data_IF_858706015033
#
_entry.id   IF_858706015033
#
_cell.length_a   1.000
_cell.length_b   1.000
_cell.length_c   1.000
_cell.angle_alpha   90.00
_cell.angle_beta   90.00
_cell.angle_gamma   90.00
#
_symmetry.space_group_name_H-M   'P 1'
#
loop_
_entity.id
_entity.type
_entity.pdbx_description
1 polymer ?
#
# COMPACT_ATOMS: atom_id res chain seq x y z
N UNK A 1 -74.44 -17.86 30.10
CA UNK A 1 -74.09 -16.57 29.95
C UNK A 1 -73.53 -16.07 31.30
N UNK A 2 -72.16 -16.21 31.01
CA UNK A 2 -71.07 -15.37 32.24
C UNK A 2 -70.91 -14.24 31.91
N UNK A 3 -71.49 -13.41 32.62
CA UNK A 3 -70.98 -11.87 32.23
C UNK A 3 -69.40 -11.53 32.85
N UNK A 4 -68.28 -11.40 31.36
CA UNK A 4 -67.22 -10.82 31.95
C UNK A 4 -67.14 -9.21 32.23
N UNK A 5 -66.67 -9.09 33.44
CA UNK A 5 -66.81 -7.86 34.14
C UNK A 5 -65.53 -6.68 33.27
N UNK A 6 -65.68 -5.95 32.66
CA UNK A 6 -64.61 -4.36 32.04
C UNK A 6 -63.68 -4.20 32.61
N UNK A 7 -64.08 -4.51 34.14
CA UNK A 7 -62.68 -3.96 35.11
C UNK A 7 -61.39 -5.12 34.99
N UNK A 8 -61.46 -6.03 34.80
CA UNK A 8 -60.43 -6.71 34.41
C UNK A 8 -59.48 -7.00 32.77
N UNK A 9 -60.28 -6.33 32.32
CA UNK A 9 -59.43 -5.90 30.82
C UNK A 9 -58.71 -4.45 31.22
N UNK A 10 -59.17 -3.69 31.48
CA UNK A 10 -58.67 -2.55 32.25
C UNK A 10 -57.39 -2.38 32.89
N UNK A 11 -57.35 -3.44 33.67
CA UNK A 11 -55.88 -4.17 34.74
C UNK A 11 -55.00 -4.71 33.57
N UNK A 12 -55.66 -5.29 32.67
CA UNK A 12 -54.04 -5.93 32.02
C UNK A 12 -53.68 -5.35 30.86
N UNK A 13 -53.98 -4.10 30.29
CA UNK A 13 -53.68 -3.07 29.41
C UNK A 13 -52.72 -1.96 30.29
N UNK A 14 -52.57 -1.64 31.74
CA UNK A 14 -52.32 -1.20 32.26
C UNK A 14 -51.05 -1.54 32.73
N UNK A 15 -50.84 -3.13 32.88
CA UNK A 15 -49.89 -3.96 32.72
C UNK A 15 -49.14 -4.00 31.48
N UNK A 16 -49.50 -3.90 30.41
CA UNK A 16 -48.40 -3.78 29.42
C UNK A 16 -48.09 -3.03 28.81
N UNK A 17 -48.57 -1.51 29.53
CA UNK A 17 -47.69 -0.03 29.27
C UNK A 17 -46.28 0.19 30.26
N UNK A 18 -46.08 -1.10 31.43
CA UNK A 18 -44.82 -1.11 32.14
C UNK A 18 -43.94 -1.84 31.74
N UNK A 19 -43.46 -1.99 30.24
CA UNK A 19 -42.73 -2.27 29.30
C UNK A 19 -41.83 -1.02 29.40
N UNK A 20 -41.38 -1.01 30.51
CA UNK A 20 -39.78 -0.33 30.20
C UNK A 20 -39.36 -1.08 28.55
N UNK A 21 -39.26 0.19 27.54
CA UNK A 21 -37.83 0.27 26.85
C UNK A 21 -36.21 0.04 27.25
N UNK A 22 -36.16 -0.72 27.28
CA UNK A 22 -34.91 -1.56 27.52
C UNK A 22 -33.66 -1.00 26.56
N UNK A 23 -33.67 0.15 26.48
CA UNK A 23 -32.93 0.76 25.30
C UNK A 23 -31.10 -0.14 25.36
N UNK A 24 -31.07 -0.85 24.25
CA UNK A 24 -30.12 -1.39 23.95
C UNK A 24 -28.77 -0.76 24.38
N UNK A 25 -27.77 -1.42 24.67
CA UNK A 25 -26.68 -0.65 25.12
C UNK A 25 -25.94 -0.53 23.68
N UNK A 26 -25.35 0.87 23.58
CA UNK A 26 -24.76 1.14 22.30
C UNK A 26 -22.94 1.25 22.39
N UNK A 27 -22.51 1.33 20.89
CA UNK A 27 -21.36 1.12 21.05
C UNK A 27 -20.75 0.66 20.16
N UNK A 28 -19.03 0.58 20.02
CA UNK A 28 -18.51 -0.35 18.90
C UNK A 28 -17.32 -0.73 19.45
N UNK A 29 -16.58 -1.24 18.17
CA UNK A 29 -15.60 -2.22 18.62
C UNK A 29 -14.64 -2.29 17.27
N UNK A 30 -13.30 -1.73 17.64
CA UNK A 30 -12.32 -2.34 16.52
C UNK A 30 -10.90 -2.48 16.88
N UNK A 31 -10.38 -3.82 16.00
CA UNK A 31 -9.46 -4.70 16.54
C UNK A 31 -8.37 -4.36 15.19
N UNK A 32 -7.27 -4.28 15.67
CA UNK A 32 -5.92 -4.52 15.16
C UNK A 32 -5.05 -5.59 15.08
N UNK A 33 -3.81 -5.25 14.54
CA UNK A 33 -2.59 -6.45 15.02
C UNK A 33 -2.33 -6.52 15.75
N UNK A 34 -2.15 -5.02 16.78
CA UNK A 34 -1.54 -5.08 17.75
C UNK A 34 -2.65 -4.71 19.06
N UNK A 35 -3.75 -4.05 18.77
CA UNK A 35 -4.71 -3.48 19.88
C UNK A 35 -5.82 -3.62 19.36
N UNK A 36 -6.83 -3.88 20.35
CA UNK A 36 -8.59 -3.44 20.53
C UNK A 36 -9.00 -2.41 21.48
N UNK A 37 -10.04 -2.04 20.64
CA UNK A 37 -10.30 -1.00 21.50
C UNK A 37 -11.95 -1.13 21.52
N UNK A 38 -12.70 -1.45 22.58
CA UNK A 38 -14.48 -1.93 22.91
C UNK A 38 -14.79 -0.75 23.76
N UNK A 39 -15.48 0.02 22.42
CA UNK A 39 -16.28 1.39 23.25
C UNK A 39 -17.82 1.19 23.45
N UNK A 40 -18.19 1.28 25.06
CA UNK A 40 -19.65 0.90 24.90
C UNK A 40 -20.18 2.26 25.63
N UNK A 41 -21.54 3.03 25.68
CA UNK A 41 -21.72 4.02 25.56
C UNK A 41 -23.12 3.78 27.06
N UNK A 42 -23.30 3.97 28.11
CA UNK A 42 -24.13 4.08 28.70
C UNK A 42 -24.28 5.50 29.37
N UNK A 43 -25.69 5.98 28.97
CA UNK A 43 -26.29 7.49 28.97
C UNK A 43 -25.43 8.42 28.10
N UNK A 44 -24.82 9.27 29.07
CA UNK A 44 -23.85 10.27 28.77
C UNK A 44 -22.23 9.94 28.62
N UNK A 45 -22.13 8.71 28.59
CA UNK A 45 -20.47 8.22 28.73
C UNK A 45 -20.36 7.10 28.70
N UNK A 46 -18.88 7.13 27.81
CA UNK A 46 -18.58 6.20 27.16
C UNK A 46 -17.24 5.61 27.75
N UNK A 47 -17.27 4.28 27.77
CA UNK A 47 -16.34 3.64 28.50
C UNK A 47 -15.66 3.08 27.44
N UNK A 48 -14.04 3.14 27.14
CA UNK A 48 -13.55 2.73 26.36
C UNK A 48 -12.46 1.40 27.09
N UNK A 49 -12.08 0.37 26.59
CA UNK A 49 -11.70 -0.82 27.06
C UNK A 49 -10.09 -0.89 26.14
N UNK A 50 -8.78 -0.48 26.23
CA UNK A 50 -8.05 -0.74 25.59
C UNK A 50 -7.61 -2.32 25.80
N UNK A 51 -7.20 -2.96 24.95
CA UNK A 51 -6.35 -4.49 25.16
C UNK A 51 -5.25 -4.42 23.66
N UNK A 52 -4.13 -4.69 24.52
CA UNK A 52 -2.92 -4.79 24.03
C UNK A 52 -2.86 -6.24 23.36
N UNK A 53 -2.43 -6.72 22.10
CA UNK A 53 -2.28 -7.77 21.95
C UNK A 53 -0.90 -8.82 22.06
N UNK A 54 -0.32 -7.52 22.32
CA UNK A 54 1.36 -8.34 22.89
C UNK A 54 2.03 -8.14 24.01
N UNK A 55 3.09 -8.69 24.61
CA UNK A 55 3.62 -8.64 25.84
C UNK A 55 5.26 -8.05 25.11
N UNK A 56 5.60 -7.15 26.32
CA UNK A 56 4.90 -6.78 27.70
C UNK A 56 3.93 -5.47 27.64
N UNK A 57 3.40 -5.37 28.54
CA UNK A 57 2.74 -3.87 28.20
C UNK A 57 3.06 -3.01 29.15
N UNK A 58 3.64 -2.18 28.64
CA UNK A 58 4.03 -0.75 29.63
C UNK A 58 2.82 0.03 29.49
N UNK A 59 2.79 0.79 28.58
CA UNK A 59 1.45 2.04 28.64
C UNK A 59 0.14 1.23 27.01
N UNK A 60 -1.06 2.42 27.38
CA UNK A 60 -1.43 1.95 26.78
C UNK A 60 -2.52 3.41 26.18
N UNK A 61 -2.55 3.92 25.24
CA UNK A 61 -3.69 5.10 24.89
C UNK A 61 -4.29 5.22 23.78
N UNK A 62 -5.19 6.63 24.53
CA UNK A 62 -6.40 6.44 23.36
C UNK A 62 -6.17 8.46 23.06
N UNK A 63 -5.88 8.39 21.94
CA UNK A 63 -6.38 10.23 21.72
C UNK A 63 -7.58 10.11 20.54
N UNK A 64 -8.06 10.96 21.21
CA UNK A 64 -9.36 12.01 20.20
C UNK A 64 -9.20 13.07 19.02
N UNK A 65 -9.09 12.01 17.99
CA UNK A 65 -8.47 12.65 16.73
C UNK A 65 -8.08 11.73 15.53
N UNK A 66 -7.63 12.25 14.76
CA UNK A 66 -7.12 11.73 13.40
C UNK A 66 -5.61 12.06 12.89
N UNK A 67 -4.45 12.44 14.28
CA UNK A 67 -3.09 12.39 14.35
C UNK A 67 -3.15 13.10 15.55
N UNK A 68 -1.83 12.79 16.15
CA UNK A 68 -0.86 13.15 17.61
C UNK A 68 -0.94 14.73 17.47
N UNK A 69 -0.97 15.06 16.33
CA UNK A 69 -0.87 16.83 16.81
C UNK A 69 -2.27 17.41 16.83
N UNK A 70 -2.49 18.13 17.95
CA UNK A 70 -3.73 19.00 18.36
C UNK A 70 -4.44 18.01 18.85
N UNK A 71 -4.18 17.33 18.99
CA UNK A 71 -5.41 15.92 20.11
C UNK A 71 -5.43 15.72 21.55
N UNK A 72 -6.39 15.80 22.22
CA UNK A 72 -6.46 15.16 23.24
C UNK A 72 -6.25 13.78 23.65
N UNK A 73 -5.78 13.11 24.96
CA UNK A 73 -5.44 12.02 25.10
C UNK A 73 -5.57 11.69 26.15
N UNK A 74 -5.84 9.76 26.57
CA UNK A 74 -5.87 9.17 27.73
C UNK A 74 -4.76 8.55 28.03
N UNK A 75 -3.76 8.42 28.71
CA UNK A 75 -2.99 7.27 28.88
C UNK A 75 -2.79 6.50 30.08
N UNK A 76 -3.03 5.39 29.81
CA UNK A 76 -2.70 4.66 31.53
C UNK A 76 -1.69 2.96 31.34
N UNK A 77 -1.50 2.98 32.33
CA UNK A 77 -0.14 2.59 32.58
C UNK A 77 -0.73 1.83 34.02
N UNK A 78 -0.18 0.25 34.13
CA UNK A 78 0.01 -0.25 35.39
C UNK A 78 0.94 -0.20 36.32
N UNK A 79 1.18 0.01 37.46
CA UNK A 79 2.11 0.18 38.20
C UNK A 79 2.81 -1.08 38.94
N UNK A 80 3.93 -1.15 39.58
CA UNK A 80 4.40 -2.12 40.33
C UNK A 80 3.19 -2.53 41.59
N UNK A 81 2.81 -1.84 41.94
CA UNK A 81 1.49 -1.90 43.18
C UNK A 81 -0.15 -2.27 42.83
N UNK A 82 0.03 -3.01 41.14
CA UNK A 82 -1.00 -3.08 40.68
C UNK A 82 -2.15 -2.16 40.40
N UNK A 83 -2.00 -0.87 41.04
CA UNK A 83 -2.27 0.53 40.95
C UNK A 83 -2.69 0.91 39.00
N UNK A 84 -3.31 1.81 38.99
CA UNK A 84 -3.53 1.72 37.57
C UNK A 84 -3.65 3.72 37.49
N UNK A 85 -2.12 4.13 36.65
CA UNK A 85 -2.47 5.52 36.34
C UNK A 85 -3.36 6.03 35.43
N UNK A 86 -3.73 7.08 35.77
CA UNK A 86 -4.46 7.44 34.18
C UNK A 86 -4.26 8.88 34.21
N UNK A 87 -3.80 9.22 32.96
CA UNK A 87 -3.12 10.67 32.71
C UNK A 87 -3.76 11.24 31.41
N UNK A 88 -4.45 12.04 31.46
CA UNK A 88 -4.98 13.14 30.75
C UNK A 88 -3.63 13.67 29.94
N UNK A 89 -3.60 13.94 28.59
CA UNK A 89 -2.72 14.58 27.81
C UNK A 89 -3.00 15.21 26.84
N UNK A 90 -2.17 16.29 26.21
CA UNK A 90 -2.13 16.92 25.19
C UNK A 90 -1.15 17.02 24.14
N UNK A 91 -1.58 16.71 23.39
CA UNK A 91 0.11 16.81 22.21
C UNK A 91 0.05 18.45 21.23
N UNK A 92 0.73 18.70 21.36
CA UNK A 92 1.47 19.53 20.45
C UNK A 92 1.97 19.55 19.13
N UNK A 93 2.21 17.94 19.03
CA UNK A 93 3.06 17.78 18.26
C UNK A 93 3.68 16.10 17.64
N UNK A 94 4.18 16.14 17.21
CA UNK A 94 5.08 14.43 17.41
C UNK A 94 5.85 14.36 18.03
N UNK A 95 6.16 14.86 19.33
CA UNK A 95 6.47 14.75 20.70
C UNK A 95 5.68 14.50 21.88
N UNK A 96 6.61 14.03 23.06
CA UNK A 96 5.94 13.54 24.17
C UNK A 96 5.03 14.58 24.82
N UNK A 97 3.29 14.06 24.49
CA UNK A 97 2.27 15.10 24.86
C UNK A 97 2.65 15.23 26.55
N UNK A 98 1.91 16.41 27.26
CA UNK A 98 1.86 16.92 28.07
C UNK A 98 0.74 17.10 28.77
N UNK A 99 0.74 16.78 30.12
CA UNK A 99 -0.53 16.00 31.36
C UNK A 99 -1.25 17.87 31.15
N UNK A 100 -2.26 17.46 31.25
CA UNK A 100 -3.50 18.55 30.86
C UNK A 100 -4.72 18.81 32.17
N UNK A 101 -4.12 20.04 33.45
CA UNK A 101 -5.31 19.89 34.34
C UNK A 101 -6.45 20.13 34.14
N UNK A 102 -6.99 20.93 33.19
CA UNK A 102 -8.18 21.16 32.83
C UNK A 102 -8.62 20.95 31.57
N UNK A 103 -8.81 19.45 31.36
CA UNK A 103 -9.23 18.76 29.77
C UNK A 103 -10.72 19.25 29.58
N UNK A 104 -11.22 19.29 28.08
CA UNK A 104 -12.53 19.75 27.88
C UNK A 104 -13.90 18.26 28.30
N UNK A 105 -13.12 16.98 28.33
CA UNK A 105 -13.51 15.94 28.88
C UNK A 105 -12.93 15.36 30.03
N UNK A 106 -13.35 15.12 31.17
CA UNK A 106 -12.72 14.66 32.31
C UNK A 106 -12.66 13.04 32.37
N UNK A 107 -11.56 12.27 32.21
CA UNK A 107 -11.61 10.62 32.34
C UNK A 107 -11.29 10.22 33.65
N UNK A 108 -11.95 9.37 34.14
CA UNK A 108 -12.46 8.17 34.74
C UNK A 108 -11.71 6.69 35.15
N UNK A 109 -11.47 6.14 36.08
CA UNK A 109 -11.52 5.23 36.04
C UNK A 109 -12.27 4.22 36.54
N UNK A 110 -13.28 3.01 35.91
CA UNK A 110 -14.43 2.69 36.13
C UNK A 110 -13.83 1.56 37.60
N UNK A 111 -15.17 1.56 38.30
CA UNK A 111 -14.87 1.03 39.53
C UNK A 111 -14.30 -0.74 39.43
N UNK A 112 -14.72 -1.66 38.06
CA UNK A 112 -13.95 -2.10 38.33
C UNK A 112 -13.56 -2.39 36.52
N UNK A 113 -12.78 -2.75 36.99
CA UNK A 113 -11.30 -3.17 35.83
C UNK A 113 -11.56 -4.54 34.61
N UNK A 114 -12.01 -4.38 33.48
CA UNK A 114 -12.86 -5.64 33.18
C UNK A 114 -11.50 -6.66 33.14
N UNK A 115 -12.26 -8.15 33.18
CA UNK A 115 -11.28 -9.87 33.02
C UNK A 115 -10.61 -9.42 32.24
N UNK A 116 -9.30 -9.84 31.85
CA UNK A 116 -8.26 -10.37 30.62
C UNK A 116 -9.55 -11.24 29.19
N UNK A 117 -9.99 -10.54 28.46
CA UNK A 117 -10.92 -11.74 27.12
C UNK A 117 -9.77 -12.40 26.45
N UNK A 118 -8.20 -12.16 26.39
CA UNK A 118 -7.29 -13.33 25.75
C UNK A 118 -6.38 -13.96 26.85
N UNK A 119 -7.00 -14.43 28.25
CA UNK A 119 -5.83 -15.21 28.49
C UNK A 119 -4.47 -14.86 29.06
N UNK A 120 -3.98 -13.72 29.09
CA UNK A 120 -2.73 -12.99 29.22
C UNK A 120 -3.29 -11.56 30.61
N UNK A 121 -2.53 -11.90 31.59
CA UNK A 121 -2.56 -11.25 32.50
C UNK A 121 -2.32 -10.10 32.60
N UNK A 122 -2.85 -8.69 32.57
CA UNK A 122 -2.85 -7.62 32.49
C UNK A 122 -2.62 -6.52 30.71
N UNK A 123 -3.14 -7.45 29.97
CA UNK A 123 -3.11 -6.71 28.78
C UNK A 123 -4.55 -6.12 28.55
N UNK A 124 -5.22 -6.07 29.53
CA UNK A 124 -6.42 -5.06 29.05
C UNK A 124 -6.94 -3.78 30.21
N UNK A 125 -6.83 -2.83 29.81
CA UNK A 125 -7.20 -1.39 30.91
C UNK A 125 -8.28 -0.93 30.65
N UNK A 126 -9.56 -0.06 31.01
CA UNK A 126 -10.26 0.41 30.40
C UNK A 126 -10.58 2.07 31.04
N UNK A 127 -10.59 3.10 31.16
CA UNK A 127 -11.55 4.60 31.23
C UNK A 127 -13.15 4.87 30.69
N UNK A 128 -13.42 5.63 31.53
CA UNK A 128 -14.61 6.68 31.32
C UNK A 128 -14.79 7.55 30.85
N UNK A 129 -15.67 8.35 29.57
CA UNK A 129 -15.04 9.88 29.73
C UNK A 129 -16.82 10.38 28.78
N UNK A 130 -16.96 11.41 29.70
CA UNK A 130 -18.29 11.76 28.73
C UNK A 130 -18.18 12.06 27.53
N UNK A 131 -19.74 11.39 26.64
CA UNK A 131 -19.63 11.89 25.44
C UNK A 131 -19.71 12.85 24.73
N UNK A 132 -18.80 12.53 23.71
CA UNK A 132 -18.41 14.27 23.16
C UNK A 132 -19.92 14.79 22.23
N UNK A 133 -20.84 15.56 22.87
CA UNK A 133 -22.30 15.86 22.58
C UNK A 133 -22.07 16.91 21.14
N UNK A 134 -20.90 17.66 21.06
CA UNK A 134 -20.81 18.34 19.72
C UNK A 134 -20.89 17.48 18.28
N UNK A 135 -20.18 15.96 18.06
CA UNK A 135 -20.68 15.14 17.16
C UNK A 135 -22.43 14.44 17.57
N UNK A 136 -22.55 14.62 18.68
CA UNK A 136 -23.96 14.23 18.78
C UNK A 136 -25.47 15.04 18.92
N UNK A 137 -25.20 15.96 18.16
CA UNK A 137 -26.48 16.48 18.34
C UNK A 137 -27.56 15.98 17.30
N UNK A 138 -29.00 16.18 17.72
CA UNK A 138 -29.97 15.11 17.46
C UNK A 138 -29.99 15.89 15.63
N UNK A 139 -29.71 14.90 14.94
CA UNK A 139 -29.44 15.55 13.60
C UNK A 139 -28.28 15.99 12.52
N UNK A 140 -27.36 15.49 13.77
CA UNK A 140 -26.15 15.08 13.01
C UNK A 140 -25.38 13.50 12.27
N UNK A 141 -25.45 13.80 11.03
CA UNK A 141 -25.18 12.62 10.20
C UNK A 141 -23.71 12.05 10.64
N UNK A 142 -22.57 12.40 11.85
CA UNK A 142 -22.00 11.89 12.00
C UNK A 142 -21.60 11.35 13.63
N UNK A 143 -22.06 10.31 13.51
CA UNK A 143 -22.21 9.12 14.69
C UNK A 143 -20.91 8.21 14.82
N UNK A 144 -19.85 8.34 13.93
CA UNK A 144 -18.45 7.99 14.00
C UNK A 144 -17.66 9.12 14.88
N UNK A 145 -17.08 8.66 15.76
CA UNK A 145 -15.76 8.89 16.90
C UNK A 145 -14.44 8.36 16.62
N UNK A 146 -13.55 9.70 15.76
CA UNK A 146 -12.60 9.02 15.31
C UNK A 146 -10.93 9.27 16.24
N UNK A 147 -10.48 7.87 16.31
CA UNK A 147 -9.61 7.94 17.43
C UNK A 147 -8.34 7.31 16.94
N UNK A 148 -7.18 7.85 17.56
CA UNK A 148 -5.93 7.63 17.15
C UNK A 148 -5.65 6.23 18.76
N UNK A 149 -4.66 5.33 18.21
CA UNK A 149 -4.13 4.72 19.77
C UNK A 149 -2.98 4.42 19.57
N UNK A 150 -2.23 4.19 20.82
CA UNK A 150 -0.94 3.92 21.13
C UNK A 150 -0.67 2.90 21.83
N UNK A 151 0.19 2.29 21.89
CA UNK A 151 0.67 1.26 22.60
C UNK A 151 2.10 1.04 23.02
N UNK A 152 3.08 1.39 24.13
CA UNK A 152 4.27 0.78 24.30
C UNK A 152 4.49 -0.55 24.92
N UNK A 153 5.82 -1.32 24.69
CA UNK A 153 6.34 -2.07 25.94
C UNK A 153 7.12 -1.73 27.30
N UNK A 154 7.15 -0.24 27.15
CA UNK A 154 8.51 -0.05 28.20
C UNK A 154 7.19 1.07 29.39
N UNK A 155 6.74 0.85 30.51
CA UNK A 155 6.45 1.37 31.61
C UNK A 155 6.97 2.59 31.64
N UNK A 156 6.39 3.78 31.89
CA UNK A 156 6.90 5.16 32.79
C UNK A 156 7.67 4.71 34.23
N UNK A 157 8.16 5.12 34.57
CA UNK A 157 9.71 5.08 35.86
C UNK A 157 8.61 5.39 36.93
N UNK A 158 7.50 5.95 36.82
CA UNK A 158 6.89 6.45 38.42
C UNK A 158 5.19 6.48 38.05
N UNK A 159 4.75 6.11 39.16
CA UNK A 159 2.67 6.21 39.08
C UNK A 159 2.47 7.41 38.97
N UNK A 160 3.05 8.52 38.80
CA UNK A 160 2.99 10.30 38.39
C UNK A 160 2.22 10.45 37.01
N UNK A 161 0.79 10.84 37.13
CA UNK A 161 0.00 11.03 35.72
C UNK A 161 1.39 11.78 34.76
N UNK A 162 1.75 12.39 35.18
CA UNK A 162 3.68 13.63 34.70
C UNK A 162 4.13 13.06 34.20
N UNK A 163 4.18 11.37 34.70
CA UNK A 163 5.79 10.61 34.40
C UNK A 163 6.23 10.77 32.84
N UNK A 164 7.69 10.73 32.66
CA UNK A 164 8.06 10.88 31.38
C UNK A 164 7.83 9.46 30.25
N UNK A 165 7.01 9.48 29.39
CA UNK A 165 7.16 8.16 28.66
C UNK A 165 7.96 8.26 27.58
N UNK A 166 8.49 6.67 27.24
CA UNK A 166 9.01 6.81 25.43
C UNK A 166 7.93 6.47 24.77
N UNK A 167 8.47 6.53 23.29
CA UNK A 167 7.78 6.43 22.38
C UNK A 167 7.18 4.97 22.16
N UNK A 168 5.70 5.13 22.03
CA UNK A 168 4.82 3.93 21.58
C UNK A 168 6.10 3.01 20.51
N UNK A 169 5.85 1.94 20.96
CA UNK A 169 5.88 0.38 20.05
C UNK A 169 5.74 0.11 18.90
N UNK A 170 3.78 0.65 19.20
CA UNK A 170 2.94 0.98 17.69
C UNK A 170 1.58 1.94 17.77
N UNK A 171 0.99 1.99 17.13
CA UNK A 171 0.43 3.90 16.77
C UNK A 171 -0.59 2.68 15.67
N UNK A 172 -1.78 3.73 15.37
CA UNK A 172 -2.70 3.37 14.75
C UNK A 172 -3.76 3.89 14.82
N UNK A 173 -5.03 4.62 13.66
CA UNK A 173 -6.29 5.31 13.86
C UNK A 173 -7.29 4.22 13.56
N UNK A 174 -8.66 4.57 14.52
CA UNK A 174 -9.61 3.27 14.24
C UNK A 174 -10.72 4.85 14.36
N UNK A 175 -12.03 4.07 13.76
CA UNK A 175 -13.23 4.65 14.20
C UNK A 175 -14.55 4.10 14.19
N UNK A 176 -14.96 4.67 15.54
CA UNK A 176 -15.91 3.93 16.27
C UNK A 176 -17.37 4.47 16.06
N UNK A 177 -18.73 3.73 15.53
CA UNK A 177 -19.67 4.26 15.81
C UNK A 177 -20.64 4.13 16.84
N UNK A 178 -20.51 5.19 18.00
CA UNK A 178 -20.91 5.09 19.21
C UNK A 178 -22.38 4.96 19.15
N UNK A 179 -23.47 4.97 18.17
CA UNK A 179 -24.84 4.96 18.05
C UNK A 179 -25.23 3.25 17.75
N UNK A 180 -24.54 2.51 17.29
CA UNK A 180 -24.64 1.28 16.91
C UNK A 180 -24.84 0.17 17.84
N UNK A 181 -26.24 -0.37 17.69
CA UNK A 181 -26.83 -0.68 18.64
C UNK A 181 -25.51 -2.50 19.01
N UNK A 182 -25.41 -2.81 20.25
CA UNK A 182 -24.83 -4.00 20.36
C UNK A 182 -26.03 -4.96 20.93
N UNK A 183 -25.98 -5.58 19.60
CA UNK A 183 -26.98 -7.36 20.03
C UNK A 183 -25.91 -7.64 20.96
N UNK A 184 -26.80 -8.29 22.12
CA UNK A 184 -26.07 -9.09 22.90
C UNK A 184 -26.10 -10.13 22.48
N UNK A 185 -25.03 -10.59 22.31
CA UNK A 185 -24.41 -12.26 21.44
C UNK A 185 -24.49 -12.94 23.00
N UNK A 186 -25.78 -13.96 23.66
CA UNK A 186 -25.38 -14.67 24.08
C UNK A 186 -24.77 -15.71 23.93
N UNK A 187 -23.58 -16.21 24.06
CA UNK A 187 -22.84 -17.01 23.63
C UNK A 187 -23.40 -18.38 24.17
N UNK A 188 -24.29 -18.80 23.70
CA UNK A 188 -24.89 -20.26 24.01
C UNK A 188 -23.71 -20.96 22.64
N UNK A 189 -22.87 -22.03 24.00
CA UNK A 189 -22.14 -23.05 23.54
C UNK A 189 -23.10 -24.23 23.07
N UNK A 190 -22.48 -24.26 21.55
CA UNK A 190 -23.21 -25.06 20.59
C UNK A 190 -22.44 -26.55 20.50
N UNK A 191 -23.02 -27.28 21.51
CA UNK A 191 -23.06 -29.30 21.59
C UNK A 191 -22.98 -29.44 20.25
N UNK A 192 -22.37 -30.39 19.20
CA UNK A 192 -22.74 -31.35 18.86
C UNK A 192 -23.84 -31.86 18.53
N UNK A 193 -24.76 -32.02 17.56
CA UNK A 193 -25.71 -33.26 17.77
C UNK A 193 -26.37 -33.13 16.48
N UNK A 194 -26.19 -34.59 15.47
CA UNK A 194 -26.56 -34.90 14.06
C UNK A 194 -27.59 -35.87 14.13
N UNK A 195 -28.72 -35.88 13.66
CA UNK A 195 -29.73 -36.47 13.43
C UNK A 195 -30.24 -35.55 11.81
N UNK A 196 -29.88 -36.43 10.72
CA UNK A 196 -30.89 -37.08 9.42
C UNK A 196 -32.11 -36.25 8.99
N UNK A 197 -32.10 -36.23 7.50
CA UNK A 197 -33.47 -36.66 6.74
C UNK A 197 -34.35 -37.66 6.99
N UNK A 198 -35.33 -37.32 6.06
CA UNK A 198 -35.51 -37.36 4.41
C UNK A 198 -36.78 -36.69 4.23
N UNK A 199 -36.76 -35.54 2.90
CA UNK A 199 -37.18 -35.95 1.75
C UNK A 199 -38.66 -35.81 1.51
N UNK A 200 -38.77 -35.04 0.23
CA UNK A 200 -39.97 -35.17 -0.79
C UNK A 200 -41.06 -34.12 -0.41
N UNK A 201 -41.69 -33.15 -1.36
CA UNK A 201 -41.84 -33.23 -2.88
C UNK A 201 -42.09 -32.03 -3.33
N UNK A 202 -41.46 -31.83 -4.29
CA UNK A 202 -41.93 -31.15 -6.10
C UNK A 202 -42.98 -29.99 -5.80
N UNK A 203 -42.42 -28.76 -6.40
CA UNK A 203 -42.96 -28.12 -8.28
C UNK A 203 -42.56 -27.05 -8.35
N UNK A 204 -42.50 -26.88 -9.52
CA UNK A 204 -41.16 -25.78 -10.04
C UNK A 204 -41.94 -24.84 -10.28
N UNK A 205 -40.27 -23.47 -10.69
CA UNK A 205 -40.11 -22.79 -11.51
C UNK A 205 -39.31 -22.33 -12.23
N UNK A 206 -38.42 -22.81 -13.07
CA UNK A 206 -37.42 -21.78 -13.46
C UNK A 206 -37.01 -20.80 -14.22
N UNK A 207 -36.42 -19.56 -13.82
CA UNK A 207 -35.42 -18.89 -14.53
C UNK A 207 -34.59 -17.99 -13.68
N UNK A 208 -33.57 -18.21 -14.11
CA UNK A 208 -32.64 -16.94 -14.15
C UNK A 208 -31.89 -16.01 -13.18
N UNK A 209 -31.13 -16.52 -12.81
CA UNK A 209 -30.31 -15.51 -11.45
C UNK A 209 -28.46 -16.79 -10.91
N UNK A 210 -27.65 -16.59 -11.75
CA UNK A 210 -26.89 -17.37 -11.51
C UNK A 210 -26.23 -16.65 -10.58
N UNK A 211 -25.76 -17.30 -8.93
CA UNK A 211 -25.59 -16.73 -7.69
C UNK A 211 -24.86 -15.74 -7.47
N UNK A 212 -24.88 -15.09 -6.37
CA UNK A 212 -23.92 -14.16 -5.51
C UNK A 212 -24.17 -14.80 -4.27
N UNK A 213 -22.90 -15.30 -4.19
CA UNK A 213 -22.51 -14.98 -2.61
C UNK A 213 -22.73 -14.47 -1.66
N UNK A 214 -23.48 -14.04 -1.15
CA UNK A 214 -23.60 -12.69 0.06
C UNK A 214 -22.29 -12.48 0.93
N UNK A 215 -21.04 -12.42 0.21
CA UNK A 215 -20.33 -11.48 1.21
C UNK A 215 -20.29 -10.03 1.51
N UNK A 216 -20.18 -10.15 2.69
CA UNK A 216 -21.30 -9.07 3.62
C UNK A 216 -19.40 -8.56 3.56
N UNK A 217 -18.95 -7.91 2.69
CA UNK A 217 -17.90 -6.93 2.48
C UNK A 217 -18.25 -5.40 2.28
N UNK A 218 -17.65 -4.74 3.44
CA UNK A 218 -18.16 -3.35 3.87
C UNK A 218 -17.61 -2.51 2.70
N UNK A 219 -18.81 -1.75 2.35
CA UNK A 219 -18.16 -1.16 1.16
C UNK A 219 -16.95 -0.01 0.92
N UNK A 220 -16.49 -0.24 -0.31
CA UNK A 220 -14.69 0.25 0.27
C UNK A 220 -15.34 2.08 0.01
N UNK A 221 -14.68 2.99 0.99
CA UNK A 221 -14.18 4.21 1.17
C UNK A 221 -14.47 4.99 0.13
N UNK A 222 -14.68 6.26 -0.36
CA UNK A 222 -13.51 7.03 -0.83
C UNK A 222 -12.19 6.74 -1.06
N UNK A 223 -11.36 7.32 0.57
CA UNK A 223 -10.39 6.72 1.10
C UNK A 223 -9.58 5.75 0.45
N UNK A 224 -10.21 4.35 0.68
CA UNK A 224 -10.06 3.13 0.31
C UNK A 224 -9.50 2.72 -1.06
N UNK A 225 -10.70 3.40 -1.91
CA UNK A 225 -10.66 3.70 -3.59
C UNK A 225 -9.11 4.13 -3.79
N UNK A 226 -8.98 5.39 -3.32
CA UNK A 226 -7.77 6.60 -3.59
C UNK A 226 -6.16 5.40 -3.11
N UNK A 227 -6.26 4.84 -2.04
CA UNK A 227 -4.91 3.97 -1.55
C UNK A 227 -5.20 3.20 -2.39
N UNK A 228 -5.97 2.39 -2.89
CA UNK A 228 -5.72 1.28 -3.48
C UNK A 228 -5.48 1.61 -5.36
N UNK A 229 -6.23 2.57 -5.70
CA UNK A 229 -5.61 3.06 -6.91
C UNK A 229 -3.78 3.46 -7.07
N UNK A 230 -3.54 4.16 -5.86
CA UNK A 230 -2.28 4.00 -5.49
C UNK A 230 -1.29 2.57 -5.74
N UNK A 231 -1.77 2.57 -4.74
CA UNK A 231 -1.28 1.02 -4.50
C UNK A 231 -0.99 -0.08 -5.83
N UNK A 232 -2.17 -0.25 -6.65
CA UNK A 232 -1.83 -0.94 -7.90
C UNK A 232 -1.33 0.15 -8.74
N UNK A 233 -1.38 1.48 -8.81
CA UNK A 233 -0.17 1.76 -10.60
C UNK A 233 1.08 2.06 -10.11
N UNK A 234 1.29 2.01 -8.56
CA UNK A 234 2.63 2.30 -7.87
C UNK A 234 3.11 0.65 -8.50
N UNK A 235 2.42 -0.16 -8.00
CA UNK A 235 3.00 -1.59 -8.49
C UNK A 235 2.87 -2.17 -9.75
N UNK A 236 1.78 -1.09 -10.99
CA UNK A 236 2.28 -1.94 -12.33
C UNK A 236 3.75 -1.05 -12.88
N UNK A 237 3.23 0.04 -12.47
CA UNK A 237 4.56 0.98 -12.43
C UNK A 237 6.26 0.74 -12.32
N UNK A 238 5.89 0.39 -10.67
CA UNK A 238 7.25 0.09 -10.70
C UNK A 238 7.86 -1.52 -10.59
N UNK A 239 6.94 -2.38 -10.75
CA UNK A 239 7.37 -3.57 -10.62
C UNK A 239 6.96 -4.94 -11.69
N UNK A 240 6.36 -3.98 -12.69
CA UNK A 240 5.71 -4.22 -13.60
C UNK A 240 6.43 -3.64 -15.01
N UNK A 241 6.34 -2.43 -15.13
CA UNK A 241 6.70 -1.46 -16.53
C UNK A 241 8.09 -1.69 -16.20
N UNK A 242 8.60 -0.97 -15.29
CA UNK A 242 9.84 -0.87 -15.00
C UNK A 242 11.06 -1.64 -14.98
N UNK A 243 10.64 -3.07 -14.73
CA UNK A 243 11.14 -4.43 -15.26
C UNK A 243 11.45 -5.10 -16.50
N UNK A 244 10.19 -4.57 -17.00
CA UNK A 244 9.82 -5.23 -18.48
C UNK A 244 10.89 -4.30 -19.35
N UNK A 245 10.82 -2.97 -19.34
CA UNK A 245 11.58 -2.31 -19.91
C UNK A 245 13.36 -2.25 -19.89
N UNK A 246 13.57 -2.79 -18.21
CA UNK A 246 15.01 -3.26 -18.16
C UNK A 246 15.24 -4.19 -18.41
N UNK A 247 14.73 -5.66 -18.84
CA UNK A 247 14.92 -6.90 -19.42
C UNK A 247 14.62 -6.92 -20.51
N UNK A 248 14.12 -6.01 -21.25
CA UNK A 248 13.69 -5.59 -22.83
C UNK A 248 15.07 -4.82 -23.25
N UNK A 249 15.97 -4.37 -22.61
CA UNK A 249 17.32 -3.43 -22.92
C UNK A 249 18.09 -4.92 -22.62
N UNK A 250 18.32 -5.73 -21.60
CA UNK A 250 19.22 -6.75 -21.19
C UNK A 250 18.75 -8.00 -22.43
N UNK A 251 18.10 -8.19 -22.80
CA UNK A 251 17.81 -9.40 -23.91
C UNK A 251 18.04 -8.72 -25.53
N UNK A 252 17.47 -7.51 -25.69
CA UNK A 252 17.45 -6.98 -26.95
C UNK A 252 18.87 -6.30 -27.34
N UNK A 253 19.33 -6.32 -27.04
CA UNK A 253 20.44 -5.40 -27.22
C UNK A 253 21.41 -5.83 -28.06
N UNK A 254 21.73 -7.31 -28.30
CA UNK A 254 22.63 -8.34 -28.68
C UNK A 254 21.83 -8.96 -30.26
N UNK A 255 20.30 -8.62 -30.15
CA UNK A 255 19.27 -8.92 -31.53
C UNK A 255 18.55 -7.81 -32.18
N UNK A 256 18.54 -6.84 -31.97
CA UNK A 256 17.52 -5.45 -32.28
C UNK A 256 17.85 -3.91 -32.62
N UNK A 257 18.42 -3.32 -33.15
CA UNK A 257 18.19 -2.02 -32.85
C UNK A 257 16.90 -1.19 -32.22
N UNK A 258 15.99 -1.95 -32.41
CA UNK A 258 14.49 -1.18 -31.91
C UNK A 258 14.90 -1.65 -30.23
N UNK A 259 15.54 -2.19 -29.60
CA UNK A 259 15.96 -2.13 -28.09
C UNK A 259 15.71 -1.07 -26.99
N UNK A 260 16.48 0.03 -27.53
CA UNK A 260 16.59 1.49 -27.15
C UNK A 260 15.27 2.32 -27.24
N UNK A 261 15.01 2.29 -28.27
CA UNK A 261 13.40 2.76 -28.23
C UNK A 261 12.41 1.93 -27.36
N UNK A 262 12.28 0.74 -27.45
CA UNK A 262 11.20 0.35 -26.29
C UNK A 262 11.57 0.19 -24.99
N UNK A 263 12.39 0.12 -24.66
CA UNK A 263 13.44 0.37 -23.28
C UNK A 263 12.93 1.78 -22.86
N UNK A 264 12.91 2.92 -23.75
CA UNK A 264 13.23 4.40 -23.89
C UNK A 264 11.40 4.42 -23.75
N UNK A 265 10.64 3.91 -24.14
CA UNK A 265 9.07 4.11 -24.53
C UNK A 265 8.55 3.37 -23.01
N UNK A 266 8.68 2.23 -23.13
CA UNK A 266 8.27 2.21 -21.67
C UNK A 266 8.62 2.23 -20.16
N UNK A 267 9.54 2.96 -20.35
CA UNK A 267 10.86 3.47 -18.73
C UNK A 267 10.06 4.82 -18.28
N UNK A 268 10.00 5.62 -19.70
CA UNK A 268 10.14 6.97 -19.49
C UNK A 268 8.50 7.79 -20.27
N UNK A 269 7.59 7.21 -21.20
CA UNK A 269 6.47 7.64 -21.36
C UNK A 269 5.59 6.37 -21.40
N UNK A 270 5.40 5.69 -20.67
CA UNK A 270 4.42 4.70 -20.14
C UNK A 270 4.59 4.66 -19.19
N UNK A 271 6.03 4.59 -18.36
CA UNK A 271 6.07 4.25 -16.76
C UNK A 271 5.45 5.76 -16.16
N UNK A 272 6.42 6.91 -16.44
CA UNK A 272 6.04 7.96 -15.74
C UNK A 272 4.53 8.62 -14.97
N UNK A 273 3.89 8.61 -16.64
CA UNK A 273 2.71 9.35 -16.35
C UNK A 273 1.85 8.38 -15.30
N UNK A 274 2.10 6.52 -15.11
CA UNK A 274 1.07 5.97 -14.60
C UNK A 274 1.88 5.72 -13.12
N UNK A 275 3.23 6.07 -13.11
CA UNK A 275 4.18 6.47 -11.68
C UNK A 275 3.69 7.80 -11.18
N UNK A 276 3.98 8.92 -11.61
CA UNK A 276 3.33 10.12 -11.29
C UNK A 276 1.66 10.42 -10.69
N UNK A 277 1.14 9.32 -11.35
CA UNK A 277 -0.80 9.70 -11.03
C UNK A 277 -0.79 8.93 -9.62
N UNK A 278 -0.03 7.70 -9.88
CA UNK A 278 0.08 6.56 -8.54
C UNK A 278 1.18 7.05 -7.04
N UNK A 279 1.69 7.96 -7.26
CA UNK A 279 2.79 8.83 -6.19
C UNK A 279 1.76 9.88 -6.05
N UNK A 280 0.98 10.78 -6.49
CA UNK A 280 0.23 12.21 -6.25
C UNK A 280 -0.89 11.26 -5.65
N UNK A 281 -1.66 10.19 -5.58
CA UNK A 281 -2.99 9.68 -4.84
C UNK A 281 -2.02 9.64 -3.29
N UNK A 282 -1.08 9.29 -3.25
CA UNK A 282 -0.32 9.03 -1.74
C UNK A 282 -0.71 10.04 -1.24
N UNK A 283 0.07 11.44 -1.16
CA UNK A 283 0.06 12.14 -0.58
C UNK A 283 -1.41 12.99 -0.24
N UNK A 284 -2.42 12.98 -1.33
CA UNK A 284 -3.71 13.16 -1.14
C UNK A 284 -4.57 12.25 -0.17
N UNK A 285 -4.26 11.50 -0.13
CA UNK A 285 -4.85 10.06 0.99
C UNK A 285 -4.21 10.90 2.42
N UNK A 286 -3.24 11.15 2.49
CA UNK A 286 -2.79 11.51 3.52
C UNK A 286 -3.02 12.82 4.42
N UNK A 287 -3.57 13.53 2.28
CA UNK A 287 -4.06 15.26 3.06
C UNK A 287 -5.80 14.68 3.45
N UNK A 288 -6.26 13.81 2.61
CA UNK A 288 -7.59 13.88 3.23
C UNK A 288 -8.00 13.35 4.16
N UNK A 289 -7.31 12.41 4.53
CA UNK A 289 -7.29 11.72 5.94
C UNK A 289 -6.98 12.62 7.13
N UNK A 290 -6.10 13.66 6.51
CA UNK A 290 -5.73 15.12 7.48
C UNK A 290 -4.88 14.45 8.71
N UNK A 291 -3.95 12.91 8.37
CA UNK A 291 -3.14 12.59 8.64
C UNK A 291 -1.24 13.73 8.74
N UNK A 292 -0.37 13.13 9.30
CA UNK A 292 0.44 13.64 9.06
C UNK A 292 1.52 13.07 8.23
N UNK A 293 2.09 13.75 7.04
CA UNK A 293 2.99 13.51 5.94
C UNK A 293 4.32 12.75 6.52
N UNK A 294 5.06 12.01 6.16
CA UNK A 294 6.05 11.52 6.67
C UNK A 294 6.54 11.25 7.90
N UNK A 295 5.19 9.96 7.95
CA UNK A 295 5.44 9.34 9.86
C UNK A 295 6.13 8.04 9.58
N UNK A 296 5.60 7.32 8.58
CA UNK A 296 6.18 5.89 8.43
C UNK A 296 7.28 5.98 7.27
N UNK A 297 8.12 4.82 7.26
CA UNK A 297 8.80 4.17 6.56
C UNK A 297 8.58 4.25 5.27
N UNK A 298 7.11 3.90 4.84
CA UNK A 298 6.53 3.56 3.43
C UNK A 298 6.90 5.03 2.95
N UNK A 299 5.76 6.15 3.65
CA UNK A 299 5.92 7.04 3.19
C UNK A 299 7.30 8.60 2.52
N UNK A 300 8.06 7.71 3.64
CA UNK A 300 9.93 8.51 2.97
C UNK A 300 10.72 7.75 2.25
N UNK A 301 10.52 6.57 2.02
CA UNK A 301 11.05 5.68 1.26
C UNK A 301 10.24 5.70 -0.30
N UNK A 302 8.85 5.64 -0.30
CA UNK A 302 8.70 6.26 -1.17
C UNK A 302 8.59 7.62 -1.89
N UNK A 303 9.11 8.65 -0.97
CA UNK A 303 9.40 9.72 -1.56
C UNK A 303 10.80 9.67 -2.51
N UNK A 304 11.98 9.36 -1.75
CA UNK A 304 13.32 9.04 -2.16
C UNK A 304 13.51 7.93 -3.05
N UNK A 305 12.79 6.87 -3.57
CA UNK A 305 12.08 5.87 -4.65
C UNK A 305 12.00 6.83 -6.18
N UNK A 306 10.85 7.50 -5.29
CA UNK A 306 10.39 8.29 -6.72
C UNK A 306 11.43 9.64 -7.50
N UNK A 307 12.06 10.09 -5.98
CA UNK A 307 12.95 11.24 -7.00
C UNK A 307 14.18 10.41 -7.60
N UNK A 308 14.15 9.31 -7.04
CA UNK A 308 15.50 8.36 -7.36
C UNK A 308 15.57 7.70 -9.33
N UNK A 309 13.80 7.36 -9.19
CA UNK A 309 13.17 7.23 -10.70
C UNK A 309 13.21 8.24 -11.78
N UNK A 310 12.94 9.98 -11.29
CA UNK A 310 13.36 10.64 -12.12
C UNK A 310 14.76 11.05 -12.25
N UNK A 311 15.45 11.05 -11.68
CA UNK A 311 17.34 10.99 -11.66
C UNK A 311 17.02 10.12 -12.79
N UNK A 312 17.10 8.84 -12.59
CA UNK A 312 17.17 7.80 -13.40
C UNK A 312 16.70 8.17 -15.04
N UNK A 313 15.45 8.54 -15.20
CA UNK A 313 14.87 9.54 -16.30
C UNK A 313 15.72 10.07 -16.98
N UNK A 314 15.64 11.19 -16.05
CA UNK A 314 16.93 12.38 -16.12
C UNK A 314 18.25 11.54 -16.96
N UNK A 315 19.08 11.39 -16.44
CA UNK A 315 20.27 10.16 -16.37
C UNK A 315 20.37 9.64 -17.78
N UNK A 316 19.11 8.87 -18.09
CA UNK A 316 19.19 8.16 -19.34
C UNK A 316 19.47 9.16 -20.86
N UNK A 317 18.32 10.00 -20.43
CA UNK A 317 17.80 11.33 -21.40
C UNK A 317 19.39 12.11 -21.41
N UNK A 318 20.34 12.34 -20.62
CA UNK A 318 21.48 12.90 -20.44
C UNK A 318 22.38 12.22 -21.55
N UNK A 319 22.53 10.52 -21.48
CA UNK A 319 23.77 9.81 -21.79
C UNK A 319 22.99 10.10 -23.32
N UNK A 320 21.51 9.88 -24.00
CA UNK A 320 21.46 9.78 -24.94
C UNK A 320 21.40 10.43 -25.72
N UNK A 321 21.69 12.19 -25.30
CA UNK A 321 21.32 13.58 -25.56
C UNK A 321 23.41 13.72 -25.97
N UNK A 322 23.92 13.08 -25.10
CA UNK A 322 25.17 12.93 -25.25
C UNK A 322 25.81 12.63 -26.21
N UNK A 323 25.37 11.43 -26.38
CA UNK A 323 25.83 10.02 -27.29
C UNK A 323 25.45 11.06 -28.89
N UNK A 324 24.41 11.70 -29.08
CA UNK A 324 23.81 12.02 -30.70
C UNK A 324 24.31 13.11 -30.82
N UNK A 325 25.26 14.22 -29.54
CA UNK A 325 25.92 15.19 -29.81
C UNK A 325 27.22 14.80 -30.15
N UNK A 326 27.88 13.45 -29.89
CA UNK A 326 28.87 13.23 -30.07
C UNK A 326 28.74 12.68 -31.64
N UNK A 327 27.86 11.46 -31.95
CA UNK A 327 27.90 11.74 -33.35
C UNK A 327 27.51 12.52 -34.38
N UNK A 328 27.18 13.74 -34.11
CA UNK A 328 26.79 14.60 -34.85
C UNK A 328 27.80 15.46 -35.02
N UNK A 329 29.16 15.32 -33.81
CA UNK A 329 30.41 16.38 -34.16
C UNK A 329 31.71 15.30 -34.24
N UNK A 330 31.10 13.94 -34.76
CA UNK A 330 32.22 13.39 -35.24
C UNK A 330 33.19 13.05 -34.34
N UNK A 331 32.80 13.00 -33.15
CA UNK A 331 33.57 12.76 -32.06
C UNK A 331 33.72 11.90 -31.25
N UNK A 332 34.91 10.36 -31.10
CA UNK A 332 35.17 9.54 -30.99
C UNK A 332 34.02 8.65 -29.59
N UNK A 333 33.24 8.69 -29.53
CA UNK A 333 32.43 7.98 -27.78
C UNK A 333 33.66 7.15 -27.69
N UNK A 334 33.90 6.80 -25.97
CA UNK A 334 34.25 5.97 -25.35
C UNK A 334 33.46 4.77 -25.04
N UNK A 335 34.13 3.63 -24.96
CA UNK A 335 33.33 2.41 -24.98
C UNK A 335 32.66 2.11 -23.88
N UNK A 336 31.31 2.03 -23.17
CA UNK A 336 30.99 2.31 -21.87
C UNK A 336 31.53 3.63 -21.03
N UNK A 337 31.21 4.70 -20.80
CA UNK A 337 31.30 5.78 -20.05
C UNK A 337 30.77 5.75 -18.73
N UNK A 338 31.55 6.45 -17.91
CA UNK A 338 31.06 6.06 -16.61
C UNK A 338 29.41 6.52 -16.19
N UNK A 339 28.76 7.27 -16.93
CA UNK A 339 27.19 7.82 -16.90
C UNK A 339 26.28 6.07 -16.87
N UNK A 340 26.68 5.61 -18.16
CA UNK A 340 26.37 4.77 -18.07
C UNK A 340 26.41 3.81 -17.18
N UNK A 341 27.40 2.80 -16.46
CA UNK A 341 27.04 2.26 -15.54
C UNK A 341 26.68 2.64 -14.41
N UNK A 342 26.44 3.91 -14.00
CA UNK A 342 26.01 4.36 -13.34
C UNK A 342 24.25 4.34 -13.55
N UNK A 343 23.95 4.47 -14.55
CA UNK A 343 22.50 4.72 -14.89
C UNK A 343 21.82 3.26 -14.75
N UNK A 344 23.15 2.15 -15.47
CA UNK A 344 22.63 0.68 -14.52
C UNK A 344 22.58 0.27 -13.74
N UNK A 345 23.51 0.61 -12.45
CA UNK A 345 23.24 0.78 -11.20
C UNK A 345 22.12 1.28 -10.49
N UNK A 346 21.71 2.55 -10.51
CA UNK A 346 20.65 3.43 -10.24
C UNK A 346 19.38 2.50 -10.10
N UNK A 347 19.51 2.02 -11.72
CA UNK A 347 18.59 1.20 -12.12
C UNK A 347 18.10 0.36 -11.67
N UNK A 348 19.25 -0.59 -11.69
CA UNK A 348 18.70 -2.26 -10.72
C UNK A 348 18.77 -1.65 -9.11
N UNK A 349 19.42 -0.62 -8.30
CA UNK A 349 18.99 -0.12 -7.05
C UNK A 349 17.51 0.15 -7.00
N UNK A 350 17.00 0.73 -8.53
CA UNK A 350 15.40 1.25 -7.99
C UNK A 350 14.95 0.32 -8.20
N UNK A 351 14.92 -0.63 -8.94
CA UNK A 351 14.00 -2.14 -9.19
C UNK A 351 13.94 -2.87 -7.74
N UNK A 352 15.19 -2.82 -7.35
CA UNK A 352 15.61 -3.66 -5.70
C UNK A 352 14.50 -2.42 -4.65
N UNK A 353 15.01 -1.42 -4.81
CA UNK A 353 13.84 -0.34 -3.69
C UNK A 353 11.98 -0.67 -3.78
N UNK A 354 11.78 -0.76 -5.16
CA UNK A 354 10.55 -0.70 -5.37
C UNK A 354 9.90 -2.34 -4.84
N UNK A 355 10.56 -3.59 -4.89
CA UNK A 355 10.31 -4.56 -4.30
C UNK A 355 9.97 -4.49 -2.87
N UNK A 356 10.85 -3.38 -1.79
CA UNK A 356 10.70 -3.19 -0.59
C UNK A 356 9.12 -2.58 -0.34
N UNK A 357 9.26 -1.39 -1.48
CA UNK A 357 8.33 -0.32 -1.18
C UNK A 357 6.70 -0.85 -1.54
N UNK A 358 6.49 -1.51 -2.30
CA UNK A 358 5.44 -2.15 -2.78
C UNK A 358 5.40 -3.46 -1.58
N UNK A 359 5.95 -4.21 -0.63
CA UNK A 359 5.92 -5.25 0.34
C UNK A 359 5.55 -3.88 1.57
N UNK A 360 5.91 -2.96 2.00
CA UNK A 360 5.69 -2.15 2.97
C UNK A 360 4.34 -1.47 3.06
N UNK A 361 4.26 -1.45 1.26
CA UNK A 361 2.61 -0.68 1.04
C UNK A 361 1.42 -1.42 1.16
N UNK A 362 1.69 -2.86 0.79
CA UNK A 362 0.67 -3.56 1.47
C UNK A 362 0.40 -3.83 2.87
N UNK A 363 1.44 -3.73 3.51
CA UNK A 363 1.23 -3.78 4.90
C UNK A 363 0.58 -2.35 5.22
N UNK A 364 0.92 -1.53 4.90
CA UNK A 364 0.08 -0.21 5.14
C UNK A 364 -1.54 -0.18 4.56
N UNK A 365 -1.50 -0.65 4.01
CA UNK A 365 -2.81 -0.97 3.42
C UNK A 365 -3.94 -1.26 4.29
N UNK A 366 -2.99 -2.85 5.19
CA UNK A 366 -3.69 -3.58 5.97
C UNK A 366 -3.83 -2.86 7.20
N UNK A 367 -2.85 -1.68 7.97
CA UNK A 367 -3.29 -1.46 8.88
C UNK A 367 -4.00 -0.20 8.89
N UNK A 368 -4.36 0.69 7.54
CA UNK A 368 -4.97 1.90 7.34
C UNK A 368 -6.43 1.64 7.29
N UNK A 369 -6.40 0.60 6.24
CA UNK A 369 -8.20 -0.12 6.35
C UNK A 369 -8.65 -1.18 6.91
N UNK A 370 -7.90 -1.83 7.75
CA UNK A 370 -8.07 -2.95 8.73
C UNK A 370 -8.60 -4.05 7.56
N UNK A 371 -8.31 -3.73 6.43
CA UNK A 371 -8.49 -5.31 5.54
C UNK A 371 -7.41 -6.04 4.48
N UNK A 372 -7.43 -7.13 5.07
CA UNK A 372 -6.22 -8.26 4.28
C UNK A 372 -5.97 -8.23 3.28
N UNK A 373 -4.70 -8.12 2.63
CA UNK A 373 -4.29 -8.13 0.96
C UNK A 373 -4.62 -10.13 0.94
N UNK A 374 -5.28 -10.15 -0.19
CA UNK A 374 -5.29 -10.87 -1.26
C UNK A 374 -4.21 -11.53 -0.56
N UNK A 375 -4.08 -13.10 -0.34
CA UNK A 375 -3.26 -13.84 -0.49
C UNK A 375 -2.01 -14.26 -1.61
N UNK A 376 -2.82 -14.04 -2.70
CA UNK A 376 -2.18 -14.44 -4.03
C UNK A 376 -0.79 -12.93 -4.75
N UNK A 377 -1.66 -11.83 -3.67
CA UNK A 377 -0.38 -10.38 -4.15
C UNK A 377 0.81 -10.85 -3.52
N UNK A 378 0.88 -11.34 -2.04
CA UNK A 378 1.94 -11.68 -1.38
C UNK A 378 2.98 -12.90 -2.43
N UNK A 379 1.96 -13.95 -2.80
CA UNK A 379 2.77 -14.93 -3.53
C UNK A 379 3.42 -14.68 -5.00
N UNK A 380 2.50 -13.57 -5.54
CA UNK A 380 3.17 -13.14 -6.84
C UNK A 380 4.53 -11.92 -6.34
N UNK A 381 3.71 -11.31 -5.60
CA UNK A 381 5.51 -10.24 -5.30
C UNK A 381 6.50 -11.65 -4.76
N UNK A 382 6.54 -12.59 -3.80
CA UNK A 382 7.16 -13.66 -3.80
C UNK A 382 8.33 -13.98 -4.98
N UNK A 383 6.78 -14.88 -5.99
CA UNK A 383 7.64 -15.45 -7.20
C UNK A 383 8.04 -14.12 -8.17
N UNK A 384 7.54 -13.08 -8.24
CA UNK A 384 8.36 -12.12 -9.01
C UNK A 384 9.48 -11.77 -8.26
N UNK A 385 9.91 -11.51 -7.03
CA UNK A 385 11.10 -11.18 -6.78
C UNK A 385 12.54 -12.32 -6.97
N UNK A 386 11.95 -13.58 -7.38
CA UNK A 386 12.67 -14.68 -7.73
C UNK A 386 13.11 -14.57 -9.38
N UNK A 387 11.72 -14.67 -10.01
CA UNK A 387 12.36 -14.40 -11.26
C UNK A 387 12.97 -13.57 -12.34
N UNK A 388 12.47 -12.00 -11.63
CA UNK A 388 13.32 -10.93 -11.71
C UNK A 388 14.37 -10.74 -12.09
N UNK A 389 15.45 -11.14 -11.05
CA UNK A 389 16.65 -11.44 -10.54
C UNK A 389 17.33 -12.72 -11.75
N UNK A 390 16.52 -13.35 -11.46
CA UNK A 390 17.55 -14.98 -12.01
C UNK A 390 17.14 -14.45 -14.04
N UNK A 391 16.17 -14.58 -14.42
CA UNK A 391 16.06 -13.33 -15.45
C UNK A 391 16.79 -12.84 -16.22
N UNK A 392 17.03 -11.05 -15.07
CA UNK A 392 18.16 -10.27 -15.78
C UNK A 392 19.60 -10.98 -15.63
N UNK A 393 19.90 -11.97 -14.51
CA UNK A 393 21.12 -12.50 -14.53
C UNK A 393 21.29 -13.83 -15.74
N UNK A 394 20.82 -14.50 -15.99
CA UNK A 394 20.12 -15.13 -17.12
C UNK A 394 21.22 -14.12 -18.41
N UNK A 395 19.91 -13.38 -18.59
CA UNK A 395 20.65 -12.10 -19.65
C UNK A 395 22.15 -11.19 -20.30
N UNK A 396 23.09 -12.01 -18.70
CA UNK A 396 24.21 -11.54 -18.15
C UNK A 396 25.13 -12.50 -18.79
N UNK A 397 24.46 -13.32 -19.97
CA UNK A 397 25.45 -14.99 -20.76
C UNK A 397 25.58 -13.81 -21.84
N UNK A 398 24.55 -13.21 -22.82
CA UNK A 398 24.95 -12.27 -23.64
C UNK A 398 25.79 -11.33 -24.01
N UNK A 399 26.39 -10.85 -22.43
CA UNK A 399 28.02 -10.01 -22.36
C UNK A 399 29.01 -10.32 -23.58
N UNK A 400 29.41 -11.76 -23.32
CA UNK A 400 29.92 -11.66 -24.73
C UNK A 400 30.30 -11.45 -25.98
N UNK A 401 28.81 -11.90 -26.21
CA UNK A 401 28.23 -11.88 -27.68
C UNK A 401 28.13 -10.02 -27.67
N UNK A 402 27.60 -9.48 -26.94
CA UNK A 402 27.75 -7.57 -26.55
C UNK A 402 29.12 -7.35 -26.97
N UNK A 403 30.11 -7.49 -26.50
CA UNK A 403 31.36 -6.77 -26.27
C UNK A 403 32.35 -7.35 -27.71
N UNK A 404 32.07 -8.37 -28.09
CA UNK A 404 32.29 -9.07 -29.56
C UNK A 404 31.65 -8.05 -30.52
N UNK A 405 30.36 -7.96 -30.22
CA UNK A 405 29.76 -7.18 -31.69
C UNK A 405 30.19 -5.43 -31.33
N UNK A 406 30.70 -4.90 -30.45
CA UNK A 406 31.50 -3.89 -30.00
C UNK A 406 32.72 -3.32 -30.35
N UNK A 407 33.53 -4.67 -30.15
CA UNK A 407 35.03 -4.46 -30.39
C UNK A 407 35.02 -4.84 -32.27
N UNK A 408 34.28 -5.42 -32.73
CA UNK A 408 33.79 -5.79 -34.09
C UNK A 408 32.76 -4.51 -34.99
N UNK A 409 32.55 -3.33 -34.10
CA UNK A 409 31.60 -2.30 -34.63
C UNK A 409 30.50 -2.76 -35.48
N UNK A 410 30.25 -3.86 -34.80
CA UNK A 410 29.16 -4.31 -35.35
C UNK A 410 27.68 -4.46 -34.69
N UNK A 411 27.67 -3.89 -33.35
CA UNK A 411 26.59 -3.19 -32.93
C UNK A 411 25.34 -3.18 -33.61
N UNK A 412 24.31 -3.57 -32.90
CA UNK A 412 23.32 -3.05 -33.77
C UNK A 412 22.62 -1.27 -33.90
N UNK A 413 23.21 -0.94 -32.69
CA UNK A 413 23.07 0.57 -32.28
C UNK A 413 23.65 1.62 -33.68
N UNK A 414 24.91 1.29 -34.21
CA UNK A 414 25.73 1.96 -34.29
C UNK A 414 26.22 1.34 -36.22
N UNK A 415 25.67 0.46 -36.46
CA UNK A 415 25.66 0.06 -37.96
C UNK A 415 24.10 -0.88 -38.36
N UNK A 416 22.93 -0.15 -38.28
CA UNK A 416 22.38 -0.63 -38.95
C UNK A 416 22.22 -1.58 -40.53
N UNK A 417 22.97 -0.87 -41.47
CA UNK A 417 22.90 -1.22 -42.61
C UNK A 417 23.63 -2.60 -42.86
N UNK A 418 24.48 -2.75 -41.41
CA UNK A 418 25.60 -3.95 -41.73
C UNK A 418 25.48 -5.49 -40.76
N UNK A 419 24.22 -5.18 -40.03
CA UNK A 419 23.82 -6.61 -39.14
C UNK A 419 22.75 -7.45 -40.01
N UNK A 420 24.01 -8.42 -40.19
CA UNK A 420 23.75 -10.03 -40.57
C UNK A 420 23.37 -10.25 -39.14
N UNK A 421 21.98 -11.18 -39.14
CA UNK A 421 21.90 -11.86 -38.08
C UNK A 421 22.27 -12.56 -38.79
N UNK A 422 22.95 -13.35 -38.29
CA UNK A 422 24.34 -14.91 -38.25
C UNK A 422 22.83 -16.18 -37.92
N UNK A 423 22.44 -16.34 -39.08
CA UNK A 423 21.62 -17.88 -39.03
C UNK A 423 22.42 -19.38 -39.20
N UNK A 424 22.15 -19.65 -38.03
CA UNK A 424 22.64 -21.28 -37.73
C UNK A 424 22.55 -21.96 -39.13
N UNK A 425 22.14 -21.57 -40.19
CA UNK A 425 21.60 -22.46 -40.93
C UNK A 425 22.76 -22.27 -42.45
N UNK A 426 23.99 -22.23 -43.11
CA UNK A 426 24.58 -22.42 -44.15
C UNK A 426 23.54 -23.45 -45.26
N UNK A 427 22.32 -22.73 -45.64
CA UNK A 427 22.33 -23.07 -47.25
C UNK A 427 21.31 -22.59 -47.85
N UNK A 428 21.66 -20.57 -47.60
CA UNK A 428 20.78 -20.08 -48.65
C UNK A 428 21.27 -18.51 -48.88
N UNK A 429 21.56 -18.26 -50.05
CA UNK A 429 21.44 -16.71 -50.18
C UNK A 429 20.09 -15.81 -49.79
N UNK A 430 20.07 -15.48 -48.99
CA UNK A 430 19.05 -14.48 -48.37
C UNK A 430 19.35 -13.05 -48.94
N UNK A 431 17.90 -12.73 -49.13
CA UNK A 431 17.87 -11.28 -50.60
C UNK A 431 18.18 -10.61 -49.68
N UNK A 432 19.47 -9.49 -50.13
CA UNK A 432 19.24 -7.98 -49.91
C UNK A 432 17.74 -7.24 -49.51
N UNK A 433 17.71 -7.46 -48.33
CA UNK A 433 16.75 -6.43 -48.00
C UNK A 433 17.00 -5.26 -48.32
N UNK A 434 16.54 -4.77 -49.70
CA UNK A 434 16.64 -3.09 -49.68
C UNK A 434 15.57 -2.15 -48.52
N UNK A 435 16.17 -1.60 -47.70
CA UNK A 435 15.51 -0.83 -46.89
C UNK A 435 15.64 0.85 -47.45
N UNK A 436 15.49 0.76 -48.84
CA UNK A 436 15.04 1.94 -49.25
C UNK A 436 13.71 2.34 -49.23
N UNK A 437 13.06 2.68 -47.95
CA UNK A 437 12.10 4.00 -47.88
C UNK A 437 11.97 4.44 -46.32
N UNK A 438 12.34 5.62 -46.34
CA UNK A 438 11.94 6.63 -45.26
C UNK A 438 12.94 7.82 -45.13
N UNK A 439 13.59 8.46 -46.44
CA UNK A 439 14.23 9.81 -46.09
C UNK A 439 13.54 10.63 -47.40
N UNK A 440 12.49 11.13 -46.95
CA UNK A 440 11.83 12.14 -47.78
C UNK A 440 11.11 13.16 -47.11
N UNK A 441 11.37 14.39 -46.64
CA UNK A 441 11.51 15.23 -46.35
C UNK A 441 11.92 16.39 -46.24
N UNK A 442 11.88 17.10 -47.37
CA UNK A 442 12.88 18.59 -48.01
C UNK A 442 13.17 18.08 -48.96
N UNK A 443 12.32 18.45 -50.14
CA UNK A 443 12.97 19.29 -52.08
C UNK A 443 13.70 20.66 -51.29
N UNK A 444 14.91 19.91 -52.03
CA UNK A 444 15.12 21.70 -52.74
C UNK A 444 16.71 21.44 -53.40
N UNK A 445 16.79 21.40 -54.60
CA UNK A 445 18.21 21.61 -55.68
C UNK A 445 19.17 21.43 -55.29
N UNK A 446 20.12 20.64 -55.96
CA UNK A 446 21.37 21.44 -56.88
C UNK A 446 22.11 20.16 -57.58
N UNK A 447 22.38 20.25 -58.93
CA UNK A 447 23.64 19.39 -59.45
C UNK A 447 24.16 17.90 -59.65
N UNK A 448 23.76 17.55 -60.86
CA UNK A 448 24.08 16.11 -61.45
C UNK A 448 25.58 16.40 -61.15
N UNK A 449 26.88 15.72 -60.95
CA UNK A 449 28.11 15.73 -61.33
C UNK A 449 28.46 14.45 -61.52
N UNK A 450 28.98 14.12 -62.03
CA UNK A 450 29.45 12.64 -62.74
C UNK A 450 30.45 11.64 -61.84
N UNK A 451 30.33 10.52 -61.77
CA UNK A 451 31.81 9.74 -61.89
C UNK A 451 33.06 9.46 -61.12
N UNK A 452 32.63 7.96 -60.62
CA UNK A 452 33.67 7.05 -60.63
C UNK A 452 33.39 5.95 -59.69
N UNK A 453 33.26 4.82 -60.55
CA UNK A 453 33.20 3.65 -60.40
C UNK A 453 34.77 3.55 -59.48
N UNK A 454 35.33 2.78 -58.92
CA UNK A 454 36.66 2.43 -58.48
C UNK A 454 36.67 2.13 -56.94
N UNK A 455 35.76 0.98 -56.31
CA UNK A 455 37.43 0.67 -54.82
C UNK A 455 36.23 -0.82 -54.77
N UNK A 456 36.23 -1.91 -55.88
CA UNK A 456 36.25 -3.41 -55.24
C UNK A 456 37.66 -3.29 -54.64
N UNK A 457 38.26 -3.57 -53.40
CA UNK A 457 38.66 -4.48 -52.76
C UNK A 457 38.44 -4.11 -51.33
N UNK A 458 38.94 -4.71 -50.09
CA UNK A 458 39.40 -4.97 -49.43
C UNK A 458 37.84 -5.72 -48.60
N UNK A 459 38.21 -7.01 -48.49
CA UNK A 459 37.37 -7.90 -47.56
C UNK A 459 38.70 -8.89 -47.41
N UNK A 460 39.04 -8.65 -45.71
CA UNK A 460 39.91 -9.28 -45.37
C UNK A 460 39.30 -11.22 -45.39
N UNK A 461 40.05 -11.98 -46.22
CA UNK A 461 39.83 -13.27 -45.99
C UNK A 461 40.10 -13.64 -44.61
N UNK A 462 39.24 -14.57 -43.75
CA UNK A 462 40.13 -15.12 -42.82
C UNK A 462 40.55 -16.37 -43.09
N UNK A 463 41.66 -16.34 -42.74
CA UNK A 463 42.56 -17.75 -42.73
C UNK A 463 43.03 -18.27 -41.42
N UNK A 464 41.95 -19.43 -41.43
CA UNK A 464 41.61 -20.45 -40.08
C UNK A 464 43.51 -21.19 -40.07
N UNK A 465 43.64 -21.04 -38.87
CA UNK A 465 44.58 -21.97 -38.10
C UNK A 465 44.25 -21.83 -36.46
#
# INVERSE_FOLDING_TARGET
MLAFSPFAALSLVLWFQSLHLVNGLKGDSGCGKYFCVNATVHHDTVTYQLTAKKQPVGWLGLGFGRRMVDTHMVVLWRNDDDSITLSQRYATGHVEPKVVENPPRIATLPEVQPANWLGAPNATLSFSIPLNKTHHEPGSNNTLETLIWAYSMTRPHSSAPDAEMWQHYAAGFLRLDLEKEILGSVSEEEEDENVNEPTETSEDDISSGSGNQDDNTEPYTKHDKMLFAHGLSLTTGFLLLLPMGSLSARWGRTFTSKWFRIHQTVNMYISLPIIALGWVLGPLAVFDAKASHFVDSHQVCGLFLFVLYLLQVSLGRYIHNRKVQSTRLNKPTKVHPPSNILHVIIGLLTIALAFFQVRSGMDEWELTTGRDVAHWCHVLWKVWGLILPISYLAGLTLLKRQFHQEDSGLSPSTTPRHYLALSPDEATPSALFDAEHELQYGESNMSQTEVSKDFESEVPLLKRH
#
